data_IF_319667457131
#
_entry.id   IF_319667457131
#
_cell.length_a   1.000
_cell.length_b   1.000
_cell.length_c   1.000
_cell.angle_alpha   90.00
_cell.angle_beta   90.00
_cell.angle_gamma   90.00
#
_symmetry.space_group_name_H-M   'P 1'
#
loop_
_entity.id
_entity.type
_entity.pdbx_description
1 polymer ?
#
# COMPACT_ATOMS: atom_id res chain seq x y z
N UNK A 1 -11.84 26.98 10.62
CA UNK A 1 -11.05 25.38 10.36
C UNK A 1 -12.09 24.31 9.76
N UNK A 2 -12.21 24.09 8.71
CA UNK A 2 -13.32 23.38 8.12
C UNK A 2 -13.53 21.93 8.60
N UNK A 3 -14.71 21.49 9.10
CA UNK A 3 -15.26 20.28 10.33
C UNK A 3 -15.22 19.16 8.75
N UNK A 4 -14.33 18.87 7.87
CA UNK A 4 -14.50 18.13 6.89
C UNK A 4 -12.50 17.58 6.74
N UNK A 5 -11.81 18.61 7.46
CA UNK A 5 -10.35 17.88 8.36
C UNK A 5 -10.24 16.90 8.95
N UNK A 6 -10.95 16.34 9.77
CA UNK A 6 -11.61 15.47 10.51
C UNK A 6 -11.87 14.18 10.11
N UNK A 7 -12.49 14.44 8.55
CA UNK A 7 -13.25 12.70 7.65
C UNK A 7 -12.17 12.80 6.99
N UNK A 8 -11.05 13.31 6.78
CA UNK A 8 -9.85 13.14 5.71
C UNK A 8 -9.38 11.60 6.39
N UNK A 9 -9.64 10.55 5.84
CA UNK A 9 -8.70 8.89 6.01
C UNK A 9 -7.35 9.15 6.76
N UNK A 10 -6.85 10.04 5.79
CA UNK A 10 -5.50 10.02 5.79
C UNK A 10 -5.17 10.63 6.98
N UNK A 11 -5.73 11.65 7.53
CA UNK A 11 -5.49 12.05 8.74
C UNK A 11 -4.88 11.84 9.91
N UNK A 12 -5.55 10.23 10.40
CA UNK A 12 -5.91 9.48 11.27
C UNK A 12 -6.05 9.78 12.61
N UNK A 13 -6.86 10.97 12.84
CA UNK A 13 -7.12 11.68 13.85
C UNK A 13 -8.15 10.76 14.78
N UNK A 14 -8.78 10.19 14.40
CA UNK A 14 -9.37 8.68 15.54
C UNK A 14 -8.50 7.75 15.14
N UNK A 15 -8.27 6.90 16.15
CA UNK A 15 -8.00 5.39 16.67
C UNK A 15 -8.85 4.58 15.55
N UNK A 16 -8.01 3.15 14.78
CA UNK A 16 -8.84 2.51 13.91
C UNK A 16 -9.60 1.54 14.76
N UNK A 17 -10.94 1.25 14.97
CA UNK A 17 -11.72 0.35 15.57
C UNK A 17 -11.86 -0.47 14.69
N UNK A 18 -12.55 -2.06 15.22
CA UNK A 18 -13.11 -2.89 14.43
C UNK A 18 -12.23 -3.68 13.37
N UNK A 19 -11.32 -3.50 13.23
CA UNK A 19 -10.09 -4.28 11.48
C UNK A 19 -8.90 -4.62 12.34
N UNK A 20 -9.11 -4.43 13.65
CA UNK A 20 -7.43 -5.16 14.13
C UNK A 20 -7.44 -6.77 12.92
N UNK A 21 -8.26 -7.71 13.12
CA UNK A 21 -8.11 -8.91 12.59
C UNK A 21 -7.52 -8.86 11.13
N UNK A 22 -8.25 -7.73 9.63
CA UNK A 22 -7.70 -7.50 9.23
C UNK A 22 -6.49 -7.07 8.73
N UNK A 23 -6.56 -6.12 9.51
CA UNK A 23 -5.12 -5.12 9.75
C UNK A 23 -3.99 -6.59 9.98
N UNK A 24 -4.11 -7.49 10.93
CA UNK A 24 -3.21 -8.19 11.63
C UNK A 24 -2.79 -9.28 10.10
N UNK A 25 -3.97 -9.87 9.20
CA UNK A 25 -4.21 -10.72 8.47
C UNK A 25 -3.73 -10.21 7.29
N UNK A 26 -3.43 -8.77 6.68
CA UNK A 26 -2.10 -8.16 5.54
C UNK A 26 -0.73 -8.07 5.90
N UNK A 27 -0.50 -7.14 7.70
CA UNK A 27 0.79 -7.48 7.63
C UNK A 27 1.32 -8.57 7.55
N UNK A 28 0.51 -9.88 7.95
CA UNK A 28 0.79 -11.26 8.06
C UNK A 28 1.45 -11.73 6.48
N UNK A 29 0.54 -11.15 5.77
CA UNK A 29 0.74 -11.62 4.23
C UNK A 29 2.16 -10.53 3.44
N UNK A 30 2.32 -9.45 4.09
CA UNK A 30 3.32 -8.57 3.65
C UNK A 30 4.63 -9.64 4.09
N UNK A 31 4.73 -10.20 5.01
CA UNK A 31 5.93 -10.91 5.73
C UNK A 31 5.83 -12.67 5.49
N UNK A 32 5.28 -12.72 4.01
CA UNK A 32 4.87 -13.86 3.43
C UNK A 32 6.60 -13.94 2.76
N UNK A 33 6.89 -15.71 2.55
CA UNK A 33 8.18 -15.57 1.79
C UNK A 33 7.96 -15.12 0.31
N UNK A 34 7.25 -14.32 -0.67
CA UNK A 34 6.75 -13.94 -1.73
C UNK A 34 7.53 -12.83 -2.18
N UNK A 35 8.28 -13.04 -2.89
CA UNK A 35 9.25 -12.05 -3.53
C UNK A 35 8.33 -10.77 -4.29
N UNK A 36 7.06 -10.82 -4.52
CA UNK A 36 5.78 -9.85 -4.73
C UNK A 36 4.74 -10.70 -4.67
N UNK A 37 3.92 -10.28 -4.45
CA UNK A 37 2.63 -10.45 -4.26
C UNK A 37 1.65 -9.68 -4.31
N UNK A 38 0.02 -9.82 -4.80
CA UNK A 38 -1.25 -9.11 -5.10
C UNK A 38 -2.48 -9.48 -4.26
N UNK A 39 -3.25 -8.29 -3.38
CA UNK A 39 -4.15 -8.86 -2.84
C UNK A 39 -5.11 -7.64 -3.33
N UNK A 40 -6.40 -7.99 -3.17
CA UNK A 40 -7.47 -6.88 -3.24
C UNK A 40 -8.22 -6.86 -2.25
N UNK A 41 -8.44 -5.20 -1.63
CA UNK A 41 -9.27 -5.19 -0.44
C UNK A 41 -10.65 -4.32 -0.89
N UNK A 42 -11.49 -5.52 -1.01
CA UNK A 42 -13.19 -4.68 -1.32
C UNK A 42 -13.92 -4.85 -0.07
N UNK A 43 -14.89 -4.19 -0.32
CA UNK A 43 -16.46 -3.71 -0.09
C UNK A 43 -16.86 -2.75 0.15
N UNK A 44 -17.92 -2.32 0.31
CA UNK A 44 -18.74 -0.98 -0.06
C UNK A 44 -17.71 -0.12 0.62
N UNK A 45 -18.68 1.45 -0.34
CA UNK A 45 -17.81 2.99 0.71
C UNK A 45 -18.45 3.32 1.32
N UNK A 46 -17.13 3.80 1.76
CA UNK A 46 -17.32 4.39 3.75
C UNK A 46 -16.57 3.49 4.48
N UNK A 47 -16.34 2.40 4.44
CA UNK A 47 -16.17 1.12 5.48
C UNK A 47 -14.66 1.56 5.74
N UNK A 48 -14.00 2.11 5.63
CA UNK A 48 -12.60 2.62 5.96
C UNK A 48 -11.44 1.81 5.18
N UNK A 49 -11.95 1.37 4.06
CA UNK A 49 -10.05 0.78 3.36
C UNK A 49 -9.36 1.52 3.32
N UNK A 50 -9.32 2.59 2.71
CA UNK A 50 -8.48 3.23 2.83
C UNK A 50 -7.64 4.03 4.00
N UNK A 51 -8.18 3.73 4.72
CA UNK A 51 -7.77 4.24 6.32
C UNK A 51 -6.98 2.76 6.85
N UNK A 52 -7.45 1.55 6.72
CA UNK A 52 -6.93 0.37 6.66
C UNK A 52 -6.21 0.43 6.08
N UNK A 53 -5.59 1.22 4.75
CA UNK A 53 -4.26 0.74 4.04
C UNK A 53 -3.11 1.56 4.27
N UNK A 54 -3.94 2.84 4.78
CA UNK A 54 -3.32 4.21 5.45
C UNK A 54 -2.27 3.39 7.10
N UNK A 55 -3.26 2.76 7.89
CA UNK A 55 -2.47 2.07 8.87
C UNK A 55 -1.53 0.70 8.91
N UNK A 56 -1.39 0.22 7.29
CA UNK A 56 -0.63 -1.00 7.37
C UNK A 56 -0.02 -0.14 6.87
N UNK A 57 0.48 0.70 6.36
CA UNK A 57 1.40 1.22 5.52
C UNK A 57 2.54 2.42 7.58
N UNK A 58 2.18 2.82 7.86
CA UNK A 58 2.28 3.24 9.17
C UNK A 58 2.85 2.28 10.15
N UNK A 59 2.29 1.06 10.06
CA UNK A 59 2.45 -0.17 11.23
C UNK A 59 4.24 -1.10 10.46
N UNK A 60 4.10 -1.06 9.20
CA UNK A 60 5.27 -1.67 8.37
C UNK A 60 6.41 -0.46 8.48
N UNK A 61 6.19 0.44 8.47
CA UNK A 61 7.59 1.70 8.72
C UNK A 61 8.13 1.59 9.72
N UNK A 62 7.48 1.13 10.82
CA UNK A 62 7.60 0.90 12.60
C UNK A 62 8.65 -0.33 12.53
N UNK A 63 9.77 -0.35 13.40
CA UNK A 63 10.42 -1.51 13.72
C UNK A 63 9.74 -2.03 14.18
N UNK A 64 9.70 -3.37 13.93
CA UNK A 64 9.06 -5.16 14.36
C UNK A 64 9.57 -4.99 15.59
N UNK A 65 8.63 -5.07 16.51
CA UNK A 65 9.03 -5.63 17.79
C UNK A 65 9.81 -6.87 17.93
N UNK A 66 10.82 -7.39 18.06
CA UNK A 66 11.07 -9.09 17.98
C UNK A 66 11.83 -8.92 16.95
N UNK A 67 12.04 -8.29 16.37
CA UNK A 67 12.60 -8.45 14.29
C UNK A 67 13.27 -7.30 14.42
N UNK A 68 14.99 -6.81 15.46
CA UNK A 68 15.31 -6.15 14.68
C UNK A 68 16.25 -6.31 13.54
N UNK A 69 16.38 -6.89 12.71
CA UNK A 69 16.83 -7.20 11.52
C UNK A 69 15.68 -7.09 10.55
N UNK A 70 14.63 -6.86 10.58
CA UNK A 70 13.86 -7.04 10.10
C UNK A 70 13.96 -5.35 9.12
N UNK A 71 13.92 -5.21 7.16
CA UNK A 71 13.55 -4.19 6.66
C UNK A 71 12.21 -3.66 6.99
N UNK A 72 12.56 -2.28 7.36
CA UNK A 72 11.38 -1.55 7.08
C UNK A 72 10.80 -1.29 5.94
N UNK A 73 9.73 -1.39 5.84
CA UNK A 73 8.73 -1.45 4.31
C UNK A 73 8.87 0.06 4.68
N UNK A 74 8.84 0.50 2.92
CA UNK A 74 8.34 1.85 2.09
C UNK A 74 7.14 1.58 1.15
N UNK A 75 6.84 3.10 1.42
CA UNK A 75 5.22 2.24 0.56
C UNK A 75 4.30 3.42 0.15
N UNK A 76 3.45 3.31 0.08
CA UNK A 76 2.34 4.74 -0.20
C UNK A 76 1.04 4.19 -1.65
N UNK A 77 0.44 5.38 -1.34
CA UNK A 77 -0.55 5.09 -2.02
C UNK A 77 -0.47 5.95 -3.83
N UNK A 78 -0.44 5.03 -4.94
CA UNK A 78 -0.29 5.48 -6.21
C UNK A 78 -0.79 6.44 -6.67
N UNK A 79 -0.56 7.95 -7.23
CA UNK A 79 -1.39 8.59 -7.50
C UNK A 79 -2.25 8.27 -9.01
N UNK A 80 -3.32 8.33 -8.92
CA UNK A 80 -4.02 8.23 -10.35
C UNK A 80 -3.91 9.26 -11.21
N UNK A 81 -3.65 10.10 -11.40
CA UNK A 81 -2.73 11.38 -12.40
C UNK A 81 -1.19 11.50 -11.86
N UNK A 82 -0.82 10.63 -12.95
CA UNK A 82 1.22 10.98 -12.70
C UNK A 82 1.23 12.50 -12.93
N UNK A 83 2.40 12.37 -12.79
CA UNK A 83 2.79 13.94 -12.50
C UNK A 83 3.50 14.10 -13.73
N UNK A 84 3.98 13.22 -14.36
CA UNK A 84 5.40 12.99 -15.24
C UNK A 84 4.03 12.27 -16.70
N UNK A 85 4.55 12.35 -17.84
CA UNK A 85 3.74 11.87 -19.35
C UNK A 85 5.29 11.85 -20.42
N UNK A 86 5.17 10.32 -20.43
CA UNK A 86 4.72 9.01 -19.37
C UNK A 86 4.96 8.58 -18.26
N UNK A 87 4.45 8.44 -17.78
CA UNK A 87 4.66 7.71 -15.83
C UNK A 87 6.29 7.38 -16.06
N UNK A 88 6.89 7.19 -14.92
CA UNK A 88 7.83 6.47 -14.72
C UNK A 88 8.08 5.73 -13.74
N UNK A 89 7.46 4.54 -13.86
CA UNK A 89 7.39 3.29 -12.80
C UNK A 89 8.65 2.60 -12.31
N UNK A 90 9.07 3.05 -13.70
CA UNK A 90 10.95 1.76 -13.72
C UNK A 90 11.86 1.79 -12.31
N UNK A 91 11.41 3.48 -11.61
CA UNK A 91 12.40 3.42 -10.05
C UNK A 91 11.20 2.05 -8.93
N UNK A 92 10.62 1.88 -9.24
CA UNK A 92 10.04 0.98 -8.36
C UNK A 92 10.22 -0.50 -8.20
N UNK A 93 11.45 -0.91 -9.67
CA UNK A 93 11.65 -2.55 -9.71
C UNK A 93 12.97 -1.82 -8.74
N UNK A 94 13.61 -0.89 -8.41
CA UNK A 94 15.29 -0.38 -8.34
C UNK A 94 15.05 -0.37 -6.66
N UNK A 95 14.19 -0.64 -6.23
CA UNK A 95 13.60 -0.68 -4.23
C UNK A 95 14.53 -1.69 -3.85
N UNK A 96 15.40 -1.10 -2.65
CA UNK A 96 16.04 -2.10 -1.66
C UNK A 96 15.45 -2.08 -0.58
N UNK A 97 14.74 -1.89 -0.54
CA UNK A 97 13.89 -1.68 0.86
C UNK A 97 12.25 -2.61 0.67
N UNK A 98 11.57 -3.49 1.45
CA UNK A 98 10.37 -4.36 0.46
C UNK A 98 9.42 -3.27 0.46
N UNK A 99 8.93 -2.94 -0.67
CA UNK A 99 7.61 -2.21 -0.93
C UNK A 99 6.08 -2.53 -1.32
N UNK A 100 5.34 -0.98 -0.67
CA UNK A 100 3.63 -2.02 -0.22
C UNK A 100 3.15 -0.62 -1.33
N UNK A 101 2.55 -0.63 -2.36
CA UNK A 101 1.98 0.08 -2.96
C UNK A 101 0.41 -0.30 -2.65
N UNK A 102 -0.33 0.68 -3.15
CA UNK A 102 -1.65 1.12 -2.52
C UNK A 102 -2.41 1.70 -4.04
N UNK A 103 -3.30 0.95 -4.28
CA UNK A 103 -3.99 1.69 -5.99
C UNK A 103 -5.51 1.22 -5.28
N UNK A 104 -6.18 2.74 -4.88
CA UNK A 104 -7.24 2.80 -4.93
C UNK A 104 -7.82 3.10 -6.29
N UNK A 105 -9.31 2.41 -6.30
CA UNK A 105 -10.32 2.26 -7.18
C UNK A 105 -9.43 1.70 -8.40
N UNK A 106 -9.04 0.85 -8.14
CA UNK A 106 -7.58 -0.22 -8.85
C UNK A 106 -8.80 -0.69 -10.16
N UNK A 107 -10.01 -1.00 -9.90
CA UNK A 107 -10.58 -1.43 -11.00
C UNK A 107 -11.07 -0.40 -12.26
N UNK A 108 -10.56 1.37 -11.86
CA UNK A 108 -10.51 2.14 -13.03
C UNK A 108 -9.12 2.28 -13.62
N UNK A 109 -8.44 1.79 -12.59
CA UNK A 109 -6.90 2.20 -13.06
C UNK A 109 -6.36 1.30 -13.92
N UNK A 110 -7.00 0.07 -14.19
CA UNK A 110 -6.44 -1.09 -14.98
C UNK A 110 -4.70 -0.76 -15.97
N UNK A 111 -4.79 -0.01 -16.56
CA UNK A 111 -3.46 0.07 -17.96
C UNK A 111 -2.09 0.43 -16.28
N UNK A 112 -2.39 1.37 -15.74
CA UNK A 112 -1.33 2.11 -14.66
C UNK A 112 -0.92 0.48 -13.51
N UNK A 113 -2.06 -0.36 -13.02
CA UNK A 113 -2.12 -2.01 -12.82
C UNK A 113 -0.60 -2.32 -13.29
N UNK A 114 -1.52 -2.85 -14.68
CA UNK A 114 -0.76 -3.87 -16.18
C UNK A 114 0.63 -3.36 -15.71
N UNK A 115 0.80 -1.93 -16.18
CA UNK A 115 2.12 -1.48 -16.32
C UNK A 115 3.16 -1.62 -14.79
N UNK A 116 2.24 -1.90 -13.78
CA UNK A 116 2.97 -1.78 -12.90
C UNK A 116 3.60 -3.81 -12.61
N UNK A 117 2.64 -4.18 -12.64
CA UNK A 117 2.61 -5.63 -12.88
C UNK A 117 3.92 -6.23 -13.71
N UNK A 118 3.75 -5.25 -15.10
CA UNK A 118 4.97 -5.68 -16.09
C UNK A 118 5.87 -5.41 -15.72
N UNK A 119 6.24 -4.44 -14.61
CA UNK A 119 7.75 -3.86 -13.99
C UNK A 119 8.26 -4.92 -13.19
N UNK A 120 7.43 -5.38 -12.48
CA UNK A 120 7.61 -6.43 -11.53
C UNK A 120 8.05 -7.93 -12.31
N UNK A 121 7.16 -8.32 -12.90
CA UNK A 121 7.43 -9.17 -13.76
C UNK A 121 8.71 -9.33 -14.45
N UNK A 122 9.18 -8.01 -14.80
CA UNK A 122 10.72 -8.19 -15.74
C UNK A 122 11.87 -8.36 -14.64
N UNK A 123 11.92 -7.69 -13.00
CA UNK A 123 12.25 -7.76 -12.24
C UNK A 123 12.56 -9.80 -11.92
N UNK A 124 11.94 -10.73 -11.95
CA UNK A 124 11.94 -12.25 -11.24
C UNK A 124 12.59 -12.92 -12.49
N UNK A 125 12.89 -12.35 -13.91
CA UNK A 125 13.36 -12.70 -14.94
C UNK A 125 14.75 -12.56 -15.13
N UNK A 126 15.81 -12.09 -14.49
CA UNK A 126 17.01 -11.40 -14.14
C UNK A 126 17.61 -11.71 -12.86
#
# INVERSE_FOLDING_TARGET
>A
MSSSYLLNPRSAVVPLTGMSAQLDALEAWCHTSRPTDVTAITGTGGIGKTRLVTELLRRLAQPSPGQATARRWTGGFLAETPLQQPPHYGMLATSKYPLLLAIDYAETRRSQVDEILDIQAARRGG
#
